data_IF_258070271522
#
_entry.id   IF_258070271522
#
_cell.length_a   1.000
_cell.length_b   1.000
_cell.length_c   1.000
_cell.angle_alpha   90.00
_cell.angle_beta   90.00
_cell.angle_gamma   90.00
#
_symmetry.space_group_name_H-M   'P 1'
#
loop_
_entity.id
_entity.type
_entity.pdbx_description
1 polymer ?
#
# COMPACT_ATOMS: atom_id res chain seq x y z
N UNK A 1 35.16 -34.03 11.28
CA UNK A 1 33.96 -33.59 11.88
C UNK A 1 33.98 -32.02 12.48
N UNK A 2 32.76 -31.69 12.07
CA UNK A 2 32.93 -30.14 11.51
C UNK A 2 32.57 -29.45 13.35
N UNK A 3 33.93 -28.80 13.39
CA UNK A 3 34.28 -28.16 14.99
C UNK A 3 32.90 -27.44 15.32
N UNK A 4 32.88 -28.04 16.81
CA UNK A 4 31.78 -27.99 17.72
C UNK A 4 31.62 -26.00 18.27
N UNK A 5 30.48 -25.81 17.74
CA UNK A 5 30.23 -24.16 18.01
C UNK A 5 30.69 -24.09 19.50
N UNK A 6 31.79 -23.45 19.90
CA UNK A 6 31.84 -23.12 21.32
C UNK A 6 31.16 -21.75 21.95
N UNK A 7 31.18 -21.98 23.33
CA UNK A 7 30.52 -20.73 23.72
C UNK A 7 31.28 -19.28 23.57
N UNK A 8 32.93 -19.16 23.39
CA UNK A 8 33.55 -18.09 23.00
C UNK A 8 33.13 -17.85 21.49
N UNK A 9 33.13 -18.66 20.94
CA UNK A 9 32.72 -18.28 18.81
C UNK A 9 31.43 -17.92 19.43
N UNK A 10 30.79 -18.32 19.88
CA UNK A 10 29.32 -17.39 20.10
C UNK A 10 29.87 -16.05 20.58
N UNK A 11 29.55 -16.32 21.44
CA UNK A 11 30.33 -14.28 22.08
C UNK A 11 30.64 -13.87 21.21
N UNK A 12 31.54 -13.97 20.33
CA UNK A 12 32.34 -13.22 19.49
C UNK A 12 31.23 -13.06 18.11
N UNK A 13 30.27 -13.69 17.87
CA UNK A 13 29.31 -13.49 16.84
C UNK A 13 28.41 -12.46 17.16
N UNK A 14 27.89 -12.65 18.32
CA UNK A 14 26.65 -11.88 18.74
C UNK A 14 27.42 -10.78 18.99
N UNK A 15 28.69 -10.54 19.82
CA UNK A 15 29.46 -8.92 19.70
C UNK A 15 29.31 -8.51 18.46
N UNK A 16 29.47 -9.04 17.34
CA UNK A 16 30.15 -8.39 15.89
C UNK A 16 28.51 -8.01 15.55
N UNK A 17 27.09 -8.57 16.53
CA UNK A 17 25.79 -8.09 15.88
C UNK A 17 25.77 -6.93 16.32
N UNK A 18 26.29 -6.78 17.84
CA UNK A 18 26.16 -5.60 18.61
C UNK A 18 24.52 -5.11 19.04
N UNK A 19 24.08 -6.19 19.24
CA UNK A 19 22.56 -5.75 19.61
C UNK A 19 21.67 -6.44 21.29
N UNK A 20 22.83 -7.18 21.47
CA UNK A 20 22.72 -8.34 23.16
C UNK A 20 24.41 -8.49 23.38
N UNK A 21 24.20 -8.49 25.04
CA UNK A 21 25.12 -9.42 25.74
C UNK A 21 24.67 -10.72 26.04
N UNK A 22 25.49 -11.82 26.62
CA UNK A 22 25.08 -13.21 27.18
C UNK A 22 25.54 -12.84 28.64
N UNK A 23 24.35 -12.88 29.53
CA UNK A 23 24.83 -12.99 30.61
C UNK A 23 24.42 -14.18 31.58
N UNK A 24 23.96 -15.21 30.62
CA UNK A 24 23.79 -16.34 31.58
C UNK A 24 24.91 -17.97 31.02
N UNK A 25 24.70 -19.10 31.33
CA UNK A 25 25.09 -19.95 30.88
C UNK A 25 24.83 -20.44 29.39
N UNK A 26 26.25 -20.49 28.20
CA UNK A 26 25.94 -20.92 27.48
C UNK A 26 26.05 -22.67 27.37
N UNK A 27 24.88 -23.14 26.81
CA UNK A 27 25.07 -25.11 26.39
C UNK A 27 25.08 -25.02 25.28
N UNK A 28 24.18 -24.69 24.40
CA UNK A 28 23.63 -25.06 22.48
C UNK A 28 23.13 -23.71 21.98
N UNK A 29 23.28 -24.18 21.04
CA UNK A 29 22.54 -22.78 19.58
C UNK A 29 21.48 -23.08 20.13
N UNK A 30 20.41 -24.06 20.91
CA UNK A 30 18.91 -24.20 20.46
C UNK A 30 18.44 -23.80 22.28
N UNK A 31 19.43 -24.22 23.39
CA UNK A 31 19.03 -24.13 24.54
C UNK A 31 18.72 -22.74 24.93
N UNK A 32 17.75 -22.13 25.72
CA UNK A 32 17.62 -21.12 25.59
C UNK A 32 18.70 -20.28 26.96
N UNK A 33 18.81 -18.80 26.74
CA UNK A 33 20.13 -18.58 27.69
C UNK A 33 19.57 -17.14 28.31
N UNK A 34 20.22 -16.48 29.12
CA UNK A 34 20.28 -15.21 29.43
C UNK A 34 20.62 -14.16 28.28
N UNK A 35 20.33 -13.12 27.71
CA UNK A 35 20.69 -12.18 27.00
C UNK A 35 20.35 -11.08 28.03
N UNK A 36 21.61 -9.90 27.65
CA UNK A 36 20.87 -8.45 28.31
C UNK A 36 20.80 -7.63 26.77
N UNK A 37 19.79 -6.94 26.89
CA UNK A 37 20.19 -6.09 25.50
C UNK A 37 20.67 -4.84 25.71
N UNK A 38 21.89 -4.30 24.50
CA UNK A 38 22.36 -3.52 24.78
C UNK A 38 21.52 -2.32 24.53
N UNK A 39 20.63 -1.94 24.13
CA UNK A 39 20.17 -0.59 23.58
C UNK A 39 18.82 -0.26 24.95
N UNK A 40 18.31 -1.66 25.58
CA UNK A 40 17.87 -1.22 26.61
C UNK A 40 18.22 -1.79 27.91
N UNK A 41 19.17 -2.58 28.15
CA UNK A 41 19.70 -2.82 29.36
C UNK A 41 18.86 -4.00 29.89
N UNK A 42 17.61 -4.58 29.28
CA UNK A 42 17.09 -5.38 29.89
C UNK A 42 17.56 -6.70 29.74
N UNK A 43 16.94 -7.79 30.64
CA UNK A 43 17.87 -9.47 30.02
C UNK A 43 16.59 -9.88 30.15
N UNK A 44 16.71 -10.57 28.83
CA UNK A 44 15.95 -12.02 28.51
C UNK A 44 16.07 -13.51 27.78
N UNK A 45 15.55 -13.95 28.14
CA UNK A 45 15.70 -15.75 28.23
C UNK A 45 15.29 -15.65 26.07
N UNK A 46 16.38 -16.28 25.80
CA UNK A 46 15.99 -16.19 24.23
C UNK A 46 17.25 -17.51 23.61
N UNK A 47 16.97 -17.82 22.94
CA UNK A 47 17.90 -19.06 22.14
C UNK A 47 18.90 -18.39 21.35
N UNK A 48 20.75 -18.98 21.44
CA UNK A 48 21.58 -18.30 21.04
C UNK A 48 21.16 -18.29 19.42
N UNK A 49 21.07 -19.41 18.63
CA UNK A 49 20.31 -19.62 17.31
C UNK A 49 19.61 -18.34 16.52
N UNK A 50 18.81 -18.17 17.63
CA UNK A 50 17.44 -16.74 17.35
C UNK A 50 18.11 -15.41 16.99
N UNK A 51 19.20 -15.58 17.92
CA UNK A 51 20.06 -13.77 17.73
C UNK A 51 20.72 -14.25 16.74
N UNK A 52 21.59 -14.85 15.99
CA UNK A 52 22.20 -15.25 15.26
C UNK A 52 22.00 -15.13 13.91
N UNK A 53 20.70 -15.50 13.77
CA UNK A 53 19.67 -15.49 12.90
C UNK A 53 18.88 -14.10 12.51
N UNK A 54 19.41 -13.03 13.47
CA UNK A 54 18.86 -11.53 13.62
C UNK A 54 17.72 -11.22 13.97
N UNK A 55 16.93 -12.44 14.74
CA UNK A 55 15.61 -12.21 15.49
C UNK A 55 16.31 -11.39 17.11
N UNK A 56 15.53 -10.22 17.01
CA UNK A 56 15.54 -9.21 18.41
C UNK A 56 15.03 -9.76 19.69
N UNK A 57 15.96 -9.22 20.39
CA UNK A 57 15.41 -9.47 21.84
C UNK A 57 13.84 -9.11 22.01
N UNK A 58 13.10 -9.55 23.10
CA UNK A 58 11.87 -9.08 22.95
C UNK A 58 11.52 -7.80 22.99
N UNK A 59 12.38 -6.64 23.80
CA UNK A 59 12.68 -5.68 24.38
C UNK A 59 12.71 -4.76 22.72
N UNK A 60 13.01 -5.52 21.77
CA UNK A 60 14.10 -4.80 20.51
C UNK A 60 13.02 -4.57 19.48
N UNK A 61 11.23 -5.24 19.26
CA UNK A 61 10.14 -4.98 18.32
C UNK A 61 10.41 -6.38 17.35
N UNK A 62 11.04 -7.49 17.57
CA UNK A 62 10.73 -8.72 16.45
C UNK A 62 9.76 -9.92 17.62
N UNK A 63 9.77 -9.28 19.00
CA UNK A 63 8.87 -9.73 19.98
C UNK A 63 8.88 -9.23 21.13
N UNK A 64 8.69 -7.92 20.93
CA UNK A 64 8.81 -6.46 21.84
C UNK A 64 7.50 -6.24 22.62
N UNK A 65 7.46 -5.86 23.91
CA UNK A 65 6.29 -6.08 24.50
C UNK A 65 4.87 -5.22 24.05
N UNK A 66 3.75 -5.63 23.76
CA UNK A 66 2.81 -4.74 22.95
C UNK A 66 2.94 -3.14 23.29
N UNK A 67 3.22 -2.76 24.55
CA UNK A 67 3.39 -1.27 24.33
C UNK A 67 4.32 -0.60 23.30
N UNK A 68 5.47 -1.28 23.57
CA UNK A 68 6.65 -1.02 21.83
C UNK A 68 6.33 -1.35 20.80
N UNK A 69 5.43 -2.29 20.91
CA UNK A 69 4.91 -2.83 19.37
C UNK A 69 3.94 -1.63 18.71
N UNK A 70 3.12 -0.44 19.37
CA UNK A 70 2.28 0.35 19.62
C UNK A 70 2.70 1.24 19.08
N UNK A 71 4.19 2.29 19.71
CA UNK A 71 4.52 3.22 19.72
C UNK A 71 5.62 2.83 18.16
N UNK A 72 6.46 1.75 18.02
CA UNK A 72 7.00 1.46 16.63
C UNK A 72 5.78 1.55 15.41
N UNK A 73 4.39 1.05 15.97
CA UNK A 73 3.66 0.87 15.00
C UNK A 73 3.07 2.76 14.43
N UNK A 74 2.88 3.04 15.47
CA UNK A 74 2.36 5.02 15.46
C UNK A 74 3.92 5.80 14.75
N UNK A 75 4.92 5.53 14.66
CA UNK A 75 6.01 6.25 14.58
C UNK A 75 6.13 6.14 12.48
N UNK A 76 5.92 4.48 12.66
CA UNK A 76 5.92 4.07 11.09
C UNK A 76 4.65 4.68 10.33
N UNK A 77 3.83 4.76 11.00
CA UNK A 77 2.26 4.88 10.62
C UNK A 77 2.00 7.10 10.41
N UNK A 78 3.19 7.33 11.23
CA UNK A 78 3.48 9.51 11.10
C UNK A 78 4.44 8.89 9.37
N UNK A 79 5.39 8.82 9.51
CA UNK A 79 5.94 8.64 8.43
C UNK A 79 5.47 8.52 6.75
N UNK A 80 4.25 7.25 6.73
CA UNK A 80 3.54 7.16 5.87
C UNK A 80 2.35 8.42 5.67
N UNK A 81 1.84 8.97 6.41
CA UNK A 81 1.26 10.30 6.66
C UNK A 81 -0.20 10.25 5.91
N UNK A 82 -0.82 9.05 5.86
CA UNK A 82 -2.22 8.59 5.25
C UNK A 82 -3.33 8.21 6.11
N UNK A 83 -3.00 7.98 7.60
CA UNK A 83 -3.47 7.76 8.51
C UNK A 83 -2.93 7.27 9.78
N UNK A 84 -3.54 8.06 10.99
CA UNK A 84 -3.52 7.63 12.31
C UNK A 84 -4.19 6.54 12.99
N UNK A 85 -3.76 5.44 14.43
CA UNK A 85 -4.16 4.77 14.66
C UNK A 85 -5.09 5.64 15.60
N UNK A 86 -6.37 4.98 15.66
CA UNK A 86 -7.63 5.42 17.16
C UNK A 86 -7.82 4.40 18.50
N UNK A 87 -7.68 2.91 18.00
CA UNK A 87 -7.60 1.77 18.60
C UNK A 87 -6.60 1.23 19.26
N UNK A 88 -6.58 1.10 20.25
CA UNK A 88 -5.79 0.17 20.74
C UNK A 88 -4.95 -0.79 20.09
N UNK A 89 -3.33 -0.71 20.10
CA UNK A 89 -3.02 -1.70 19.07
C UNK A 89 -3.00 -3.33 19.31
N UNK A 90 -3.31 -4.39 18.99
CA UNK A 90 -3.36 -5.47 18.82
C UNK A 90 -2.27 -6.58 18.72
N UNK A 91 -2.59 -6.69 17.22
CA UNK A 91 -1.48 -7.36 16.56
C UNK A 91 -1.36 -6.90 15.47
N UNK A 92 -0.72 -7.02 14.19
CA UNK A 92 -0.59 -7.04 12.95
C UNK A 92 -1.67 -7.52 11.76
N UNK A 93 -2.20 -8.74 12.51
CA UNK A 93 -3.42 -9.16 11.76
C UNK A 93 -4.59 -8.68 11.60
N UNK A 94 -5.24 -8.38 13.48
CA UNK A 94 -6.38 -7.88 14.23
C UNK A 94 -6.56 -6.27 13.15
N UNK A 95 -7.66 -6.45 12.23
CA UNK A 95 -8.10 -4.93 12.57
C UNK A 95 -8.40 -4.42 13.29
N UNK A 96 -7.94 -2.91 13.74
CA UNK A 96 -8.18 -1.58 14.73
C UNK A 96 -8.87 -0.53 13.97
N UNK A 97 -9.65 0.17 14.26
CA UNK A 97 -9.23 1.57 14.08
C UNK A 97 -8.31 2.41 13.44
N UNK A 98 -8.85 3.46 12.36
CA UNK A 98 -7.82 4.20 11.78
C UNK A 98 -8.81 5.49 11.53
N UNK A 99 -7.89 6.59 11.94
CA UNK A 99 -8.47 7.97 11.24
C UNK A 99 -7.85 8.31 9.90
N UNK A 100 -8.52 8.63 9.03
CA UNK A 100 -7.87 9.62 7.59
C UNK A 100 -7.27 10.65 7.94
N UNK A 101 -6.20 10.93 8.01
CA UNK A 101 -5.44 12.11 8.42
C UNK A 101 -5.82 13.55 6.75
N UNK A 102 -6.77 12.50 5.71
CA UNK A 102 -7.24 13.60 5.07
C UNK A 102 -8.95 13.98 5.12
N UNK A 103 -9.33 13.15 5.38
CA UNK A 103 -10.82 12.95 5.22
C UNK A 103 -11.50 12.93 6.68
N UNK A 104 -10.84 13.09 7.83
CA UNK A 104 -11.39 12.84 8.92
C UNK A 104 -11.87 11.57 9.35
N UNK A 105 -12.31 10.47 8.56
CA UNK A 105 -13.03 9.91 8.54
C UNK A 105 -12.66 8.36 9.27
N UNK A 106 -13.44 7.51 9.97
CA UNK A 106 -12.68 6.77 10.80
C UNK A 106 -13.21 5.28 9.83
N UNK A 107 -11.88 4.37 9.66
CA UNK A 107 -12.29 2.90 8.85
C UNK A 107 -11.34 1.84 9.49
N UNK A 108 -11.67 0.84 9.01
CA UNK A 108 -11.03 -0.38 9.63
C UNK A 108 -10.17 -1.05 9.09
N UNK A 109 -8.94 -1.26 9.50
CA UNK A 109 -8.00 -1.69 8.51
C UNK A 109 -6.91 -2.61 9.64
N UNK A 110 -6.40 -3.90 9.00
CA UNK A 110 -4.96 -4.65 9.57
C UNK A 110 -4.26 -3.80 9.64
N UNK A 111 -3.18 -3.38 10.58
CA UNK A 111 -2.02 -2.74 10.55
C UNK A 111 -1.07 -3.25 9.80
N UNK A 112 -0.80 -4.19 9.27
CA UNK A 112 0.00 -4.60 8.35
C UNK A 112 -0.04 -3.52 7.35
N UNK A 113 -1.39 -4.00 6.46
CA UNK A 113 -1.61 -3.54 5.44
C UNK A 113 -1.85 -1.37 5.24
N UNK A 114 -2.20 -0.71 6.67
CA UNK A 114 -1.75 0.31 6.64
C UNK A 114 -0.28 1.00 6.68
N UNK A 115 0.64 -0.03 7.08
CA UNK A 115 2.03 -0.05 6.80
C UNK A 115 2.59 -0.15 6.06
N UNK A 116 1.96 -1.05 4.79
CA UNK A 116 1.93 -1.43 3.38
C UNK A 116 1.77 0.11 2.80
N UNK A 117 1.26 0.90 3.12
CA UNK A 117 0.57 2.26 2.46
C UNK A 117 -0.71 2.02 1.57
N UNK A 118 -1.56 1.37 2.33
CA UNK A 118 -2.95 0.78 1.95
C UNK A 118 -3.78 2.38 1.91
N UNK A 119 -4.37 3.09 0.98
CA UNK A 119 -5.01 4.05 1.21
C UNK A 119 -6.35 3.81 2.28
N UNK A 120 -6.70 4.75 2.74
CA UNK A 120 -7.93 4.67 3.50
C UNK A 120 -9.07 4.51 2.34
N UNK A 121 -10.28 3.63 2.67
CA UNK A 121 -11.41 3.61 1.77
C UNK A 121 -12.36 4.94 1.32
N UNK A 122 -11.81 6.08 2.37
CA UNK A 122 -12.48 7.48 1.83
C UNK A 122 -11.76 8.21 0.64
N UNK A 123 -10.29 7.70 0.92
CA UNK A 123 -9.26 8.56 0.38
C UNK A 123 -9.76 8.31 -1.57
N UNK A 124 -10.71 6.76 -2.10
CA UNK A 124 -10.68 6.67 -3.23
C UNK A 124 -9.76 5.12 -3.74
N UNK A 125 -10.22 4.09 -3.97
CA UNK A 125 -9.75 3.11 -5.05
C UNK A 125 -9.16 2.45 -4.19
N UNK A 126 -9.76 0.87 -4.39
CA UNK A 126 -9.01 -0.61 -3.86
C UNK A 126 -7.55 -0.61 -4.62
N UNK A 127 -6.60 0.54 -4.51
CA UNK A 127 -5.52 -0.14 -5.13
C UNK A 127 -4.82 -0.67 -4.30
N UNK A 128 -3.78 -1.55 -4.37
CA UNK A 128 -3.02 -2.63 -3.62
C UNK A 128 -1.76 -1.94 -3.52
N UNK A 129 -1.72 -0.69 -3.73
CA UNK A 129 -0.69 0.11 -3.39
C UNK A 129 -0.80 1.80 -3.46
N UNK A 130 -0.21 2.03 -2.54
CA UNK A 130 -0.37 3.66 -3.05
C UNK A 130 0.31 3.89 -4.45
N UNK A 131 0.16 5.62 -5.49
CA UNK A 131 0.59 5.72 -5.95
C UNK A 131 2.60 6.18 -5.97
N UNK A 132 2.92 6.73 -4.97
CA UNK A 132 4.28 6.36 -4.46
C UNK A 132 4.99 5.05 -4.45
N UNK A 133 4.31 3.68 -3.78
CA UNK A 133 4.84 2.40 -4.09
C UNK A 133 4.81 2.00 -5.45
N UNK A 134 4.06 2.52 -5.99
CA UNK A 134 4.05 2.09 -7.91
C UNK A 134 4.66 2.91 -8.21
N UNK A 135 5.41 3.98 -7.94
CA UNK A 135 6.54 4.97 -8.80
C UNK A 135 7.99 4.46 -8.40
N UNK A 136 7.80 3.58 -7.03
CA UNK A 136 9.49 3.16 -6.53
C UNK A 136 9.80 1.99 -6.99
N UNK A 137 8.90 1.11 -7.40
CA UNK A 137 8.51 -0.34 -7.81
C UNK A 137 7.91 -0.96 -9.20
N UNK A 138 8.01 0.16 -10.28
CA UNK A 138 7.37 0.21 -11.52
C UNK A 138 6.87 -1.29 -12.14
N UNK A 139 8.39 -2.09 -12.13
CA UNK A 139 8.62 -3.57 -12.45
C UNK A 139 7.55 -4.86 -11.74
N UNK A 140 7.62 -4.08 -10.50
CA UNK A 140 6.25 -5.33 -9.52
C UNK A 140 4.95 -4.88 -10.29
N UNK A 141 4.66 -3.88 -10.89
CA UNK A 141 3.11 -3.84 -10.85
C UNK A 141 3.13 -3.59 -12.32
N UNK A 142 4.07 -4.61 -13.29
CA UNK A 142 4.10 -4.35 -14.44
C UNK A 142 3.58 -3.36 -15.65
N UNK A 143 3.77 -1.88 -14.84
CA UNK A 143 3.35 -0.75 -15.53
C UNK A 143 4.08 -0.63 -16.33
N UNK A 144 5.05 -1.14 -17.48
CA UNK A 144 5.50 -0.91 -18.57
C UNK A 144 4.70 -1.63 -19.67
N UNK A 145 3.87 -3.00 -18.63
CA UNK A 145 3.11 -3.51 -19.92
C UNK A 145 1.95 -2.90 -20.83
N UNK A 146 1.59 -3.39 -22.00
CA UNK A 146 0.45 -3.00 -22.58
C UNK A 146 -0.88 -2.84 -21.62
N UNK A 147 -1.90 -1.82 -21.94
CA UNK A 147 -2.54 -1.65 -21.62
C UNK A 147 -3.83 -0.76 -21.83
N UNK A 148 -5.02 -1.24 -21.50
CA UNK A 148 -6.57 -0.20 -22.45
C UNK A 148 -7.16 0.81 -20.75
N UNK A 149 -7.42 1.99 -20.90
CA UNK A 149 -8.69 2.40 -20.29
C UNK A 149 -10.08 2.40 -20.54
N UNK A 150 -11.22 1.02 -20.25
CA UNK A 150 -12.46 0.82 -20.80
C UNK A 150 -13.39 2.13 -20.11
N UNK A 151 -14.44 1.70 -20.43
CA UNK A 151 -15.76 2.16 -19.96
C UNK A 151 -16.68 1.41 -20.72
N UNK A 152 -17.66 0.94 -19.56
CA UNK A 152 -18.96 -0.17 -19.44
C UNK A 152 -20.17 0.77 -18.97
N UNK A 153 -21.18 0.89 -19.95
CA UNK A 153 -22.31 1.13 -19.21
C UNK A 153 -23.31 -0.09 -18.94
N UNK A 154 -23.51 -0.15 -17.57
CA UNK A 154 -23.85 -0.82 -16.72
C UNK A 154 -25.60 -1.34 -17.19
N UNK A 155 -25.63 -2.50 -17.39
CA UNK A 155 -26.85 -3.23 -18.20
C UNK A 155 -28.08 -2.88 -17.17
N UNK A 156 -27.95 -3.04 -15.71
CA UNK A 156 -29.00 -3.51 -14.90
C UNK A 156 -29.22 -1.80 -14.19
N UNK A 157 -28.33 -0.65 -14.95
CA UNK A 157 -28.21 0.60 -14.19
C UNK A 157 -27.50 1.73 -15.32
N UNK A 158 -28.60 1.73 -16.01
CA UNK A 158 -27.72 3.01 -17.36
C UNK A 158 -27.42 4.01 -17.10
N UNK A 159 -27.91 4.50 -15.68
CA UNK A 159 -27.16 6.22 -15.68
C UNK A 159 -26.07 5.54 -14.78
N UNK A 160 -25.38 4.46 -14.93
CA UNK A 160 -24.07 3.97 -14.05
C UNK A 160 -23.29 3.74 -15.09
N UNK A 161 -21.62 4.04 -14.81
CA UNK A 161 -20.74 3.55 -15.89
C UNK A 161 -19.46 3.03 -14.77
N UNK A 162 -19.02 1.89 -15.65
CA UNK A 162 -17.57 1.44 -14.97
C UNK A 162 -16.36 1.99 -15.69
N UNK A 163 -15.67 2.66 -15.14
CA UNK A 163 -14.07 2.81 -15.77
C UNK A 163 -13.15 1.62 -15.19
N UNK A 164 -12.27 1.37 -16.17
CA UNK A 164 -11.14 0.96 -15.48
C UNK A 164 -9.92 0.44 -16.50
N UNK A 165 -9.01 -0.14 -15.83
CA UNK A 165 -8.07 -0.81 -17.07
C UNK A 165 -8.10 -2.69 -16.95
N UNK A 166 -7.54 -2.25 -18.38
CA UNK A 166 -7.25 -4.09 -18.80
C UNK A 166 -6.13 -4.26 -19.98
N UNK A 167 -5.40 -5.16 -19.53
CA UNK A 167 -4.50 -5.58 -20.66
C UNK A 167 -4.99 -6.63 -21.99
N UNK A 168 -6.09 -6.90 -21.55
CA UNK A 168 -7.39 -7.47 -22.48
C UNK A 168 -8.62 -7.32 -22.52
N UNK A 169 -9.45 -6.91 -23.08
CA UNK A 169 -10.75 -6.44 -23.49
C UNK A 169 -11.74 -7.09 -23.89
N UNK A 170 -11.19 -8.81 -24.30
CA UNK A 170 -12.50 -9.63 -24.29
C UNK A 170 -13.00 -10.43 -23.14
N UNK A 171 -11.56 -10.84 -22.42
CA UNK A 171 -12.11 -11.18 -21.06
C UNK A 171 -12.84 -9.79 -19.88
N UNK A 172 -12.99 -8.81 -20.20
CA UNK A 172 -13.95 -7.67 -19.23
C UNK A 172 -14.95 -7.87 -20.60
N UNK A 173 -15.23 -7.66 -21.55
CA UNK A 173 -16.40 -7.93 -22.49
C UNK A 173 -17.44 -8.90 -21.98
N UNK A 174 -16.96 -10.57 -21.00
CA UNK A 174 -16.93 -11.83 -21.16
C UNK A 174 -17.61 -11.67 -19.94
N UNK A 175 -17.21 -10.45 -18.76
CA UNK A 175 -17.74 -10.37 -17.74
C UNK A 175 -19.31 -9.81 -17.68
N UNK A 176 -20.06 -10.26 -17.32
CA UNK A 176 -21.74 -10.27 -17.44
C UNK A 176 -22.21 -8.57 -17.18
N UNK A 177 -21.78 -7.43 -16.70
CA UNK A 177 -21.80 -6.67 -15.93
C UNK A 177 -22.05 -5.11 -16.71
N UNK A 178 -22.18 -5.24 -18.14
CA UNK A 178 -22.58 -3.95 -19.10
C UNK A 178 -22.39 -4.01 -20.80
N UNK A 179 -22.93 -3.23 -21.08
CA UNK A 179 -23.02 -2.69 -22.52
C UNK A 179 -21.39 -2.22 -22.57
N UNK A 180 -20.68 -2.85 -23.60
CA UNK A 180 -19.00 -1.88 -23.72
C UNK A 180 -19.51 -0.76 -24.53
N UNK A 181 -19.12 0.35 -24.07
CA UNK A 181 -19.47 1.88 -24.75
C UNK A 181 -18.08 1.95 -25.59
N UNK A 182 -16.59 2.10 -25.22
CA UNK A 182 -15.25 2.01 -25.98
C UNK A 182 -14.50 1.91 -25.19
N UNK A 183 -13.09 2.20 -25.76
CA UNK A 183 -11.71 2.24 -24.94
C UNK A 183 -10.68 2.80 -25.83
N UNK A 184 -9.82 3.40 -24.72
CA UNK A 184 -8.40 4.28 -25.75
C UNK A 184 -7.57 3.51 -25.20
N UNK A 185 -6.17 3.11 -26.46
CA UNK A 185 -5.03 2.68 -26.42
C UNK A 185 -4.01 3.42 -25.14
N UNK A 186 -3.25 2.92 -24.39
CA UNK A 186 -2.53 3.24 -24.02
C UNK A 186 -0.91 3.24 -24.26
N UNK A 187 0.00 4.21 -23.93
CA UNK A 187 1.49 3.49 -23.74
C UNK A 187 2.21 2.55 -23.00
N UNK A 188 1.47 2.53 -21.66
CA UNK A 188 1.82 1.53 -20.77
C UNK A 188 0.40 1.38 -19.74
N UNK A 189 0.29 0.51 -18.75
CA UNK A 189 -0.38 0.37 -17.82
C UNK A 189 -0.47 1.30 -16.98
N UNK A 190 1.03 1.70 -16.62
CA UNK A 190 1.36 3.21 -15.51
C UNK A 190 0.37 4.74 -16.46
N UNK A 191 0.48 4.62 -17.91
CA UNK A 191 -0.84 5.80 -18.23
C UNK A 191 -1.83 5.79 -18.01
N UNK A 192 -2.18 4.48 -18.44
CA UNK A 192 -3.68 3.86 -18.12
C UNK A 192 -4.19 4.00 -16.47
N UNK A 193 -3.62 3.77 -15.83
CA UNK A 193 -3.55 4.03 -14.34
C UNK A 193 -3.66 5.85 -13.82
N UNK A 194 -2.84 6.37 -14.61
CA UNK A 194 -2.87 7.81 -13.90
C UNK A 194 -4.49 8.02 -14.69
N UNK A 195 -4.46 8.16 -16.23
CA UNK A 195 -5.96 8.29 -16.58
C UNK A 195 -7.04 7.86 -15.57
N UNK A 196 -7.25 6.54 -15.52
CA UNK A 196 -8.44 5.87 -14.63
C UNK A 196 -8.57 6.57 -13.34
N UNK A 197 -7.24 6.95 -12.59
CA UNK A 197 -7.48 7.26 -11.46
C UNK A 197 -7.79 9.05 -11.05
N UNK A 198 -7.15 9.28 -12.44
CA UNK A 198 -7.64 11.31 -12.69
C UNK A 198 -9.25 11.17 -12.98
N UNK A 199 -9.59 10.16 -13.61
CA UNK A 199 -11.40 10.32 -13.87
C UNK A 199 -12.10 9.80 -12.80
N UNK A 200 -11.62 8.80 -12.27
CA UNK A 200 -12.23 8.56 -11.23
C UNK A 200 -12.44 9.51 -9.84
N UNK A 201 -11.72 10.46 -9.96
CA UNK A 201 -11.71 11.86 -8.37
C UNK A 201 -12.13 12.52 -9.43
N UNK A 202 -12.53 12.94 -10.45
CA UNK A 202 -13.06 14.03 -11.07
C UNK A 202 -14.68 14.63 -10.20
N UNK A 203 -14.46 15.76 -9.89
CA UNK A 203 -16.23 16.13 -9.18
C UNK A 203 -17.06 15.93 -9.92
N UNK A 204 -16.58 16.23 -11.00
CA UNK A 204 -17.82 16.15 -12.33
C UNK A 204 -18.87 14.69 -12.24
N UNK A 205 -17.94 13.69 -11.96
CA UNK A 205 -18.49 12.20 -12.00
C UNK A 205 -19.15 11.79 -10.82
N UNK A 206 -20.31 11.98 -10.38
CA UNK A 206 -20.74 11.32 -8.79
C UNK A 206 -20.37 10.16 -8.66
N UNK A 207 -19.69 10.19 -7.56
CA UNK A 207 -18.96 8.65 -6.90
C UNK A 207 -20.11 8.06 -6.27
N UNK A 208 -20.65 7.20 -6.87
CA UNK A 208 -21.79 6.50 -6.61
C UNK A 208 -21.80 5.15 -6.93
N UNK A 209 -22.37 4.08 -6.35
CA UNK A 209 -22.34 2.30 -6.71
C UNK A 209 -23.62 2.00 -6.34
N UNK A 210 -24.40 1.49 -6.84
CA UNK A 210 -26.31 1.11 -7.05
C UNK A 210 -26.01 -0.14 -5.73
N UNK A 211 -26.78 0.29 -4.67
CA UNK A 211 -26.44 -0.40 -3.74
C UNK A 211 -26.79 -2.03 -3.43
N UNK A 212 -27.55 -2.49 -4.56
CA UNK A 212 -27.33 -3.79 -5.37
C UNK A 212 -25.82 -4.52 -5.40
N UNK A 213 -25.17 -3.35 -6.21
CA UNK A 213 -23.78 -4.28 -6.37
C UNK A 213 -22.49 -3.50 -5.79
N UNK A 214 -23.10 -2.82 -4.31
CA UNK A 214 -21.89 -2.61 -3.02
C UNK A 214 -22.10 -3.40 -2.85
N UNK A 215 -23.65 -4.36 -2.05
CA UNK A 215 -23.31 -5.13 -1.23
C UNK A 215 -23.21 -6.82 -1.58
N UNK A 216 -22.88 -6.32 -3.05
CA UNK A 216 -21.68 -7.67 -3.61
C UNK A 216 -20.51 -7.79 -3.56
N UNK A 217 -20.00 -9.37 -3.22
CA UNK A 217 -18.58 -9.12 -3.38
C UNK A 217 -17.68 -8.42 -4.60
N UNK A 218 -18.22 -7.79 -5.61
CA UNK A 218 -18.15 -7.31 -6.45
C UNK A 218 -16.75 -6.61 -6.40
N UNK A 219 -15.52 -7.08 -7.10
CA UNK A 219 -14.30 -6.00 -6.91
C UNK A 219 -14.52 -4.59 -7.71
N UNK A 220 -15.31 -4.32 -8.69
CA UNK A 220 -15.32 -3.36 -9.29
C UNK A 220 -16.24 -2.32 -8.67
N UNK A 221 -16.96 -2.36 -7.70
CA UNK A 221 -17.81 -1.06 -6.69
C UNK A 221 -17.05 0.07 -6.93
N UNK A 222 -15.95 0.41 -6.62
CA UNK A 222 -15.14 1.56 -6.35
C UNK A 222 -14.88 2.67 -8.21
N UNK A 223 -14.86 1.68 -8.63
CA UNK A 223 -14.76 2.20 -10.30
C UNK A 223 -15.99 2.55 -10.54
N UNK A 224 -17.27 2.48 -10.28
CA UNK A 224 -18.62 2.86 -11.21
C UNK A 224 -18.60 4.34 -10.22
N UNK A 225 -19.56 5.30 -11.78
CA UNK A 225 -19.60 6.59 -11.66
C UNK A 225 -21.13 6.32 -11.88
N UNK A 226 -22.45 7.43 -11.15
CA UNK A 226 -23.36 7.78 -12.31
C UNK A 226 -23.32 8.96 -12.56
N UNK A 227 -23.32 8.65 -14.00
CA UNK A 227 -22.94 9.75 -14.88
C UNK A 227 -23.26 9.29 -16.46
N UNK A 228 -23.95 9.47 -17.52
CA UNK A 228 -23.85 9.43 -18.72
C UNK A 228 -22.35 8.92 -19.40
N UNK A 229 -22.68 8.32 -20.48
CA UNK A 229 -21.19 7.38 -21.05
C UNK A 229 -20.60 8.80 -21.80
N UNK A 230 -21.56 9.92 -22.23
CA UNK A 230 -20.95 10.72 -23.07
C UNK A 230 -20.02 11.77 -22.39
N UNK A 231 -20.74 12.34 -21.29
CA UNK A 231 -19.80 13.06 -19.97
C UNK A 231 -18.67 11.95 -19.57
N UNK A 232 -18.63 10.94 -19.08
CA UNK A 232 -17.63 10.04 -19.05
C UNK A 232 -16.56 10.14 -20.27
N UNK A 233 -17.22 9.84 -21.17
CA UNK A 233 -16.03 10.11 -22.48
C UNK A 233 -14.85 11.16 -22.69
N UNK A 234 -15.63 12.23 -22.36
CA UNK A 234 -15.18 13.66 -22.18
C UNK A 234 -14.24 13.84 -21.39
N UNK A 235 -14.99 13.46 -19.95
CA UNK A 235 -13.78 13.64 -18.92
C UNK A 235 -12.49 12.41 -18.93
N UNK A 236 -12.58 11.25 -19.50
CA UNK A 236 -11.58 10.57 -19.96
C UNK A 236 -10.90 10.66 -21.05
N UNK A 237 -11.26 11.41 -21.77
CA UNK A 237 -10.29 12.11 -23.12
C UNK A 237 -9.69 13.37 -22.45
N UNK A 238 -10.30 13.97 -22.14
CA UNK A 238 -9.58 15.46 -21.00
C UNK A 238 -8.31 14.83 -20.70
N UNK A 239 -8.48 13.69 -19.67
CA UNK A 239 -7.54 13.98 -19.29
C UNK A 239 -6.19 12.81 -19.96
N UNK A 240 -6.38 12.33 -21.26
CA UNK A 240 -5.76 11.90 -22.17
C UNK A 240 -5.28 12.98 -22.70
N UNK A 241 -5.74 13.45 -23.02
CA UNK A 241 -4.69 14.99 -23.70
C UNK A 241 -4.35 16.00 -22.56
N UNK A 242 -4.20 15.65 -21.54
CA UNK A 242 -3.79 16.48 -20.25
C UNK A 242 -2.19 15.57 -19.91
N UNK A 243 -2.40 14.39 -20.27
CA UNK A 243 -1.54 13.43 -19.56
C UNK A 243 -0.44 13.41 -20.61
N UNK A 244 -0.89 13.42 -22.07
CA UNK A 244 0.02 13.77 -23.50
C UNK A 244 0.72 15.00 -23.61
N UNK A 245 -0.04 15.90 -22.97
CA UNK A 245 0.86 17.35 -23.10
C UNK A 245 1.13 18.08 -21.90
N UNK A 246 1.29 17.27 -20.81
CA UNK A 246 2.05 17.77 -19.44
C UNK A 246 3.19 16.63 -19.39
N UNK A 247 2.89 15.09 -19.77
CA UNK A 247 3.63 14.32 -19.41
C UNK A 247 3.63 13.80 -18.01
N UNK A 248 3.70 12.48 -17.34
CA UNK A 248 3.20 11.56 -16.50
C UNK A 248 3.61 12.21 -15.09
N UNK A 249 4.56 13.57 -14.89
CA UNK A 249 5.15 13.71 -13.92
C UNK A 249 4.21 15.10 -13.69
N UNK A 250 4.34 15.90 -14.39
CA UNK A 250 3.27 16.93 -14.03
C UNK A 250 1.80 16.61 -14.34
N UNK A 251 1.69 15.59 -15.16
CA UNK A 251 -0.04 15.03 -14.66
C UNK A 251 -0.08 14.73 -13.36
N UNK A 252 0.83 14.00 -12.84
CA UNK A 252 0.56 13.24 -10.64
C UNK A 252 0.79 14.75 -10.52
N UNK A 253 1.57 16.12 -10.00
CA UNK A 253 1.28 17.07 -9.73
C UNK A 253 0.43 18.09 -9.61
N UNK A 254 -0.55 17.71 -10.48
CA UNK A 254 -1.38 18.90 -10.90
C UNK A 254 -3.45 17.78 -10.40
N UNK A 255 -2.85 16.62 -10.65
CA UNK A 255 -4.44 15.51 -11.25
C UNK A 255 -4.45 14.55 -9.90
N UNK A 256 -3.60 14.29 -9.89
CA UNK A 256 -3.50 13.22 -8.59
C UNK A 256 -2.70 13.28 -7.09
N UNK A 257 -2.07 14.93 -7.03
CA UNK A 257 -1.63 15.24 -5.72
C UNK A 257 -2.45 16.30 -5.19
N UNK A 258 -3.31 16.33 -4.54
CA UNK A 258 -4.29 17.28 -4.76
C UNK A 258 -4.25 18.24 -3.05
N UNK A 259 -3.21 17.75 -2.04
CA UNK A 259 -2.86 18.38 -1.07
C UNK A 259 -1.17 18.07 -1.24
N UNK A 260 -0.37 19.51 -0.50
CA UNK A 260 0.81 19.23 -0.32
C UNK A 260 1.31 18.18 0.26
N UNK A 261 0.87 17.30 1.37
CA UNK A 261 1.34 16.20 1.49
C UNK A 261 1.65 14.54 0.56
N UNK A 262 0.55 14.87 -0.30
CA UNK A 262 0.77 13.78 -1.20
C UNK A 262 1.82 14.37 -2.29
N UNK A 263 1.56 15.78 -2.83
CA UNK A 263 2.12 16.05 -3.48
C UNK A 263 3.66 16.18 -3.54
N UNK A 264 4.63 16.60 -1.69
CA UNK A 264 5.52 16.16 -1.41
C UNK A 264 6.12 15.02 -1.37
N UNK A 265 5.20 13.99 -1.23
CA UNK A 265 5.76 12.36 -1.53
C UNK A 265 5.35 12.03 -3.04
N UNK A 266 4.97 12.64 -3.71
CA UNK A 266 5.44 12.35 -5.61
C UNK A 266 6.59 12.99 -5.77
N UNK A 267 6.97 14.20 -5.32
CA UNK A 267 8.23 14.77 -5.63
C UNK A 267 9.25 14.27 -5.23
N UNK A 268 9.18 13.92 -3.93
CA UNK A 268 9.94 13.24 -3.25
C UNK A 268 10.51 11.30 -4.19
N UNK A 269 9.06 10.88 -4.59
CA UNK A 269 9.80 10.06 -5.12
C UNK A 269 9.90 9.59 -6.52
N UNK A 270 9.81 10.83 -6.70
CA UNK A 270 9.96 11.50 -8.57
C UNK A 270 11.99 11.55 -8.63
N UNK A 271 12.08 12.02 -7.29
CA UNK A 271 13.79 12.85 -7.48
C UNK A 271 14.44 11.42 -6.82
N UNK A 272 13.78 10.73 -5.88
CA UNK A 272 14.75 8.95 -5.86
C UNK A 272 14.71 7.93 -7.33
N UNK A 273 13.57 8.29 -8.44
CA UNK A 273 14.10 7.90 -9.40
C UNK A 273 14.57 8.65 -10.96
N UNK A 274 15.31 9.58 -10.13
CA UNK A 274 16.17 10.17 -10.90
C UNK A 274 15.68 10.96 -12.41
N UNK A 275 14.40 11.10 -12.48
CA UNK A 275 13.36 12.05 -13.34
C UNK A 275 13.26 13.89 -12.85
N UNK A 276 13.47 14.00 -11.92
CA UNK A 276 13.82 15.38 -11.75
C UNK A 276 15.18 16.02 -11.32
#
# INVERSE_FOLDING_TARGET
MPAKFTEAHYDTRLALIGKAERVGPYINQREPTLHRCLLHGKIHESRPNDLLMGHGLHCCGNGGSRANAASFYDERLAKIGLCQRIEPYQTRRVAIQHKCLRHGKIFLQEPRRALEGRIPPCCGGMWRGSLYAMLMEPSRWGLESYSIVYLFRLARFPDYVKIGISSNIKSRADEEYGDFVCYWNTRSRFHAFLVEQATLRDVSLESACPLELADSKWAGNTEVRKTESNQAIQVIQFYFDALDKLGPYQFILDYLSPNETERNLCEKALAEIGQV
#
